data_IF_371222887271
#
_entry.id   IF_371222887271
#
_cell.length_a   1.000
_cell.length_b   1.000
_cell.length_c   1.000
_cell.angle_alpha   90.00
_cell.angle_beta   90.00
_cell.angle_gamma   90.00
#
_symmetry.space_group_name_H-M   'P 1'
#
loop_
_entity.id
_entity.type
_entity.pdbx_description
1 polymer ?
#
# COMPACT_ATOMS: atom_id res chain seq x y z
N UNK A 1 -8.22 14.66 25.03
CA UNK A 1 -8.03 12.99 24.92
C UNK A 1 -8.24 13.23 23.08
N UNK A 2 -6.83 13.25 22.28
CA UNK A 2 -7.08 12.78 21.47
C UNK A 2 -6.12 11.87 21.42
N UNK A 3 -6.01 10.35 21.18
CA UNK A 3 -5.00 9.17 20.74
C UNK A 3 -4.61 9.26 19.38
N UNK A 4 -4.11 10.20 18.75
CA UNK A 4 -4.40 10.12 17.07
C UNK A 4 -2.97 9.98 16.37
N UNK A 5 -2.00 9.61 16.47
CA UNK A 5 -0.95 9.91 16.46
C UNK A 5 -0.66 9.46 14.90
N UNK A 6 0.38 10.34 13.91
CA UNK A 6 0.44 10.30 12.79
C UNK A 6 1.53 9.13 12.68
N UNK A 7 0.95 7.75 11.91
CA UNK A 7 2.13 7.02 11.85
C UNK A 7 3.02 6.48 10.82
N UNK A 8 3.06 7.39 9.83
CA UNK A 8 3.93 7.78 9.20
C UNK A 8 4.83 8.31 9.18
N UNK A 9 6.14 8.27 9.48
CA UNK A 9 7.25 8.29 9.87
C UNK A 9 7.60 9.68 9.01
N UNK A 10 7.06 9.64 8.04
CA UNK A 10 7.95 10.75 6.72
C UNK A 10 6.76 12.08 7.04
N UNK A 11 5.47 11.62 7.07
CA UNK A 11 4.47 12.63 7.92
C UNK A 11 4.93 13.31 9.39
N UNK A 12 5.16 12.49 10.25
CA UNK A 12 5.29 12.98 11.32
C UNK A 12 6.28 13.71 11.57
N UNK A 13 8.07 13.23 11.01
CA UNK A 13 9.10 14.11 11.16
C UNK A 13 8.77 15.82 10.34
N UNK A 14 8.11 15.54 9.10
CA UNK A 14 7.62 17.06 8.52
C UNK A 14 6.33 17.71 8.89
N UNK A 15 5.79 17.12 9.87
CA UNK A 15 4.33 17.85 10.75
C UNK A 15 5.17 19.44 11.40
N UNK A 16 4.20 20.17 11.34
CA UNK A 16 4.44 21.44 12.07
C UNK A 16 2.85 21.74 12.97
N UNK A 17 3.01 21.73 14.08
CA UNK A 17 1.91 21.59 15.25
C UNK A 17 1.34 23.15 15.00
N UNK A 18 2.03 23.88 14.97
CA UNK A 18 1.30 25.31 14.19
C UNK A 18 0.42 25.58 13.48
N UNK A 19 0.33 24.69 12.04
CA UNK A 19 -0.44 24.30 11.42
C UNK A 19 -1.81 23.45 11.33
N UNK A 20 -2.86 23.70 10.53
CA UNK A 20 -4.05 22.74 10.37
C UNK A 20 -3.24 21.81 9.72
N UNK A 21 -3.88 20.76 9.42
CA UNK A 21 -3.79 19.22 9.33
C UNK A 21 -4.03 19.47 7.22
N UNK A 22 -4.64 20.36 6.96
CA UNK A 22 -4.64 20.64 5.49
C UNK A 22 -3.69 21.39 5.24
N UNK A 23 -3.04 22.23 6.12
CA UNK A 23 -1.85 23.00 5.47
C UNK A 23 -0.51 22.47 5.52
N UNK A 24 -0.33 21.75 6.61
CA UNK A 24 0.48 20.54 6.91
C UNK A 24 0.62 19.63 5.55
N UNK A 25 -0.53 18.84 4.82
CA UNK A 25 -1.02 17.90 3.87
C UNK A 25 -0.08 18.42 2.54
N UNK A 26 -0.47 19.65 2.25
CA UNK A 26 -0.41 20.65 1.16
C UNK A 26 0.89 21.17 0.88
N UNK A 27 2.02 21.72 1.89
CA UNK A 27 2.89 21.69 2.07
C UNK A 27 3.96 20.74 2.21
N UNK A 28 3.06 19.63 2.00
CA UNK A 28 4.10 18.46 1.74
C UNK A 28 3.47 17.80 0.29
N UNK A 29 2.99 18.30 -0.36
CA UNK A 29 2.32 17.89 -1.83
C UNK A 29 1.34 16.69 -1.58
N UNK A 30 0.83 16.52 -0.27
CA UNK A 30 -0.48 15.58 -0.04
C UNK A 30 -1.57 16.44 0.10
N UNK A 31 -2.94 15.40 -0.17
CA UNK A 31 -4.59 16.25 -0.15
C UNK A 31 -4.66 15.70 1.20
N UNK A 32 -5.79 16.44 1.48
CA UNK A 32 -6.50 16.02 2.70
C UNK A 32 -7.82 15.16 2.48
N UNK A 33 -8.62 15.31 1.00
CA UNK A 33 -9.45 14.89 0.41
C UNK A 33 -8.94 14.19 -0.80
N UNK A 34 -8.80 12.85 -1.07
CA UNK A 34 -8.66 11.33 -2.07
C UNK A 34 -9.04 11.84 -3.42
N UNK A 35 -10.54 11.97 -3.10
CA UNK A 35 -11.74 12.49 -4.26
C UNK A 35 -11.51 13.96 -5.17
N UNK A 36 -10.58 14.98 -4.68
CA UNK A 36 -10.27 15.92 -5.14
C UNK A 36 -8.81 15.85 -6.13
N UNK A 37 -8.00 14.69 -5.67
CA UNK A 37 -6.77 14.51 -5.76
C UNK A 37 -6.98 13.99 -7.02
N UNK A 38 -7.65 12.76 -7.21
CA UNK A 38 -7.79 12.00 -8.83
C UNK A 38 -9.04 12.73 -9.18
N UNK A 39 -8.65 12.56 -10.71
CA UNK A 39 -9.85 13.05 -11.52
C UNK A 39 -11.10 11.63 -11.42
N UNK A 40 -11.93 11.51 -10.82
CA UNK A 40 -12.68 10.70 -11.07
C UNK A 40 -13.75 10.61 -12.32
N UNK A 41 -13.33 9.72 -13.44
CA UNK A 41 -13.63 8.79 -14.06
C UNK A 41 -14.73 8.71 -14.11
N UNK A 42 -16.14 9.98 -14.15
CA UNK A 42 -17.84 9.10 -14.00
C UNK A 42 -17.74 8.75 -15.73
N UNK A 43 -17.89 7.75 -15.46
CA UNK A 43 -18.04 6.94 -16.85
C UNK A 43 -19.63 6.84 -16.92
N UNK A 44 -20.00 8.17 -17.84
CA UNK A 44 -20.94 8.06 -18.56
C UNK A 44 -20.85 8.20 -20.52
N UNK A 45 -21.71 7.07 -20.71
CA UNK A 45 -21.34 6.86 -22.35
C UNK A 45 -21.26 8.30 -22.95
N UNK A 46 -20.30 8.38 -23.60
CA UNK A 46 -19.87 9.86 -24.89
C UNK A 46 -19.99 10.86 -24.85
N UNK A 47 -18.59 11.50 -24.63
CA UNK A 47 -18.05 12.85 -24.94
C UNK A 47 -18.27 13.60 -23.96
N UNK A 48 -16.70 14.00 -23.27
CA UNK A 48 -16.85 15.78 -23.00
C UNK A 48 -14.95 15.49 -22.87
N UNK A 49 -14.29 16.13 -23.78
CA UNK A 49 -13.04 16.49 -23.33
C UNK A 49 -13.06 17.78 -22.53
N UNK A 50 -12.60 17.06 -21.27
CA UNK A 50 -13.00 17.92 -19.58
C UNK A 50 -11.67 18.69 -20.05
N UNK A 51 -11.69 20.05 -20.78
CA UNK A 51 -10.08 21.08 -20.62
C UNK A 51 -10.11 20.71 -19.30
N UNK A 52 -8.24 20.83 -19.20
CA UNK A 52 -7.18 20.22 -17.92
C UNK A 52 -7.94 21.49 -16.88
N UNK A 53 -8.35 21.38 -16.15
CA UNK A 53 -8.59 22.81 -14.38
C UNK A 53 -7.11 22.49 -14.20
N UNK A 54 -6.52 23.76 -14.23
CA UNK A 54 -5.39 24.01 -14.12
C UNK A 54 -5.10 23.73 -12.49
N UNK A 55 -4.29 22.94 -12.86
CA UNK A 55 -4.04 21.87 -10.72
C UNK A 55 -3.05 23.13 -10.84
N UNK A 56 -3.64 24.19 -9.70
CA UNK A 56 -2.95 24.75 -9.34
C UNK A 56 -1.60 24.57 -8.53
N UNK A 57 -0.48 24.73 -9.42
CA UNK A 57 0.63 24.02 -8.67
C UNK A 57 0.83 24.61 -7.03
N UNK A 58 -0.10 24.23 -6.09
CA UNK A 58 0.26 24.98 -4.89
C UNK A 58 1.66 24.11 -4.67
N UNK A 59 2.55 25.30 -4.62
CA UNK A 59 4.32 25.19 -4.04
C UNK A 59 4.32 23.93 -3.19
N UNK A 60 4.98 22.87 -3.38
CA UNK A 60 5.21 22.05 -2.83
C UNK A 60 6.39 22.61 -2.13
N UNK A 61 5.93 22.69 -0.44
CA UNK A 61 7.32 23.38 0.35
C UNK A 61 8.13 22.32 1.03
N UNK A 62 7.92 20.74 1.44
CA UNK A 62 8.38 20.05 1.68
C UNK A 62 8.66 18.86 0.73
N UNK A 63 9.17 18.71 -0.92
CA UNK A 63 8.84 17.90 -1.68
C UNK A 63 9.54 16.80 -1.51
N UNK A 64 10.64 16.09 -0.27
CA UNK A 64 10.90 15.69 0.21
C UNK A 64 10.32 14.42 0.55
N UNK A 65 8.87 14.71 1.51
CA UNK A 65 7.96 13.70 2.06
C UNK A 65 7.62 13.15 1.03
N UNK A 66 7.25 14.24 -0.55
CA UNK A 66 6.58 13.24 -1.78
C UNK A 66 7.26 12.43 -1.99
N UNK A 67 8.49 12.94 -2.57
CA UNK A 67 9.27 11.58 -3.28
C UNK A 67 9.96 10.53 -1.93
N UNK A 68 10.15 10.73 -0.85
CA UNK A 68 10.33 9.80 -0.26
C UNK A 68 9.38 8.90 -0.09
N UNK A 69 7.84 9.05 -0.18
CA UNK A 69 6.79 7.90 -0.09
C UNK A 69 7.00 7.75 -1.36
N UNK A 70 7.21 8.18 -2.96
CA UNK A 70 6.87 7.48 -3.93
C UNK A 70 8.31 7.00 -4.02
N UNK A 71 9.28 7.02 -3.48
CA UNK A 71 10.45 5.72 -3.88
C UNK A 71 9.82 4.56 -2.76
N UNK A 72 9.46 4.98 -1.94
CA UNK A 72 9.09 3.52 -0.77
C UNK A 72 7.84 2.82 -1.37
N UNK A 73 7.42 3.39 -2.17
CA UNK A 73 5.89 2.34 -3.07
C UNK A 73 5.95 2.46 -4.01
N UNK A 74 7.45 2.72 -4.92
CA UNK A 74 7.91 2.13 -5.74
C UNK A 74 8.78 0.77 -6.10
N UNK A 75 8.36 1.04 -4.82
CA UNK A 75 9.66 -0.46 -4.34
C UNK A 75 8.51 -2.02 -4.69
N UNK A 76 9.08 -2.83 -4.80
CA UNK A 76 8.39 -4.11 -5.19
C UNK A 76 7.95 -4.46 -3.77
N UNK A 77 6.27 -4.70 -3.95
CA UNK A 77 5.96 -5.47 -3.11
C UNK A 77 6.42 -6.96 -2.47
N UNK A 78 6.93 -7.12 -1.48
CA UNK A 78 7.20 -8.61 -0.82
C UNK A 78 6.13 -9.32 -0.99
N UNK A 79 5.53 -10.37 -2.60
CA UNK A 79 4.89 -10.88 -2.32
C UNK A 79 4.86 -11.83 -1.20
N UNK A 80 3.80 -12.32 -0.15
CA UNK A 80 4.47 -13.31 0.62
C UNK A 80 3.60 -14.62 0.78
N UNK A 81 3.71 -14.99 -0.63
CA UNK A 81 3.52 -16.35 -0.76
C UNK A 81 4.16 -17.70 -0.24
N UNK A 82 3.67 -16.90 0.67
CA UNK A 82 4.50 -18.49 1.83
C UNK A 82 3.26 -18.77 2.08
N UNK A 83 3.14 -20.56 2.24
CA UNK A 83 2.10 -21.38 3.29
C UNK A 83 2.59 -21.14 4.33
N UNK A 84 1.25 -21.55 4.93
CA UNK A 84 0.89 -21.41 5.99
C UNK A 84 2.34 -22.60 7.06
N UNK A 85 2.68 -22.18 8.00
CA UNK A 85 3.82 -22.63 8.99
C UNK A 85 3.32 -24.37 9.12
N UNK A 86 1.79 -24.79 9.24
CA UNK A 86 1.34 -26.12 9.29
C UNK A 86 1.50 -26.99 7.68
N UNK A 87 0.78 -26.19 6.18
CA UNK A 87 1.38 -27.00 5.44
C UNK A 87 2.56 -27.10 5.04
N UNK A 88 3.70 -26.28 5.42
CA UNK A 88 4.88 -26.25 5.23
C UNK A 88 5.69 -27.71 6.18
N UNK A 89 5.00 -27.72 7.30
CA UNK A 89 5.73 -28.98 8.01
C UNK A 89 4.69 -29.74 7.67
N UNK A 90 3.74 -30.47 7.15
CA UNK A 90 2.84 -31.24 6.40
C UNK A 90 3.66 -31.88 5.08
N UNK A 91 4.09 -30.77 3.83
CA UNK A 91 4.94 -31.36 2.97
C UNK A 91 6.28 -31.72 3.54
N UNK A 92 6.81 -30.72 4.29
CA UNK A 92 8.28 -31.59 4.83
C UNK A 92 7.84 -33.26 5.60
N UNK A 93 7.19 -33.19 6.17
CA UNK A 93 6.63 -34.72 7.02
C UNK A 93 6.38 -35.82 5.24
N UNK A 94 6.00 -35.63 3.93
CA UNK A 94 5.28 -36.05 3.15
C UNK A 94 7.16 -36.43 2.81
N UNK A 95 7.56 -35.46 2.00
CA UNK A 95 8.88 -35.51 1.58
C UNK A 95 9.88 -36.51 2.52
N UNK A 96 10.00 -36.57 3.89
CA UNK A 96 10.64 -37.08 4.69
C UNK A 96 10.86 -38.54 4.63
N UNK A 97 9.02 -38.76 4.39
CA UNK A 97 8.83 -40.25 5.18
C UNK A 97 8.83 -40.96 3.42
N UNK A 98 7.67 -40.52 2.42
CA UNK A 98 7.59 -40.88 1.00
C UNK A 98 8.03 -40.20 0.34
N UNK A 99 9.40 -39.63 0.57
CA UNK A 99 10.48 -38.96 -0.86
C UNK A 99 9.45 -38.25 -2.06
N UNK A 100 9.72 -39.20 -2.62
CA UNK A 100 8.58 -38.23 -4.46
C UNK A 100 7.51 -39.36 -4.86
N UNK A 101 7.26 -40.20 -3.81
CA UNK A 101 6.34 -40.93 -3.73
C UNK A 101 4.64 -40.73 -4.03
N UNK A 102 4.20 -39.77 -4.57
CA UNK A 102 2.65 -38.95 -4.26
C UNK A 102 1.79 -39.91 -4.36
N UNK A 103 1.69 -40.90 -4.85
CA UNK A 103 0.59 -42.16 -4.38
C UNK A 103 0.62 -42.14 -2.79
N UNK A 104 1.92 -42.72 -2.37
CA UNK A 104 2.18 -42.89 -0.89
C UNK A 104 1.56 -41.55 -0.08
N UNK A 105 2.08 -40.27 -0.36
CA UNK A 105 1.80 -39.18 0.22
C UNK A 105 0.09 -39.03 0.39
N UNK A 106 -0.95 -38.84 -0.89
CA UNK A 106 -1.77 -39.47 -1.20
C UNK A 106 -2.78 -39.79 -0.27
N UNK A 107 -2.33 -41.22 0.40
CA UNK A 107 -3.05 -42.13 1.28
C UNK A 107 -2.50 -41.73 2.58
N UNK A 108 -1.43 -41.05 3.01
CA UNK A 108 -1.18 -40.73 4.10
C UNK A 108 -1.96 -40.17 5.02
N UNK A 109 -2.41 -40.68 6.59
CA UNK A 109 -3.28 -40.19 7.25
C UNK A 109 -3.32 -38.35 7.36
N UNK A 110 -2.27 -37.95 7.55
CA UNK A 110 -1.94 -36.75 7.81
C UNK A 110 -2.03 -36.00 6.63
N UNK A 111 -2.66 -36.39 5.19
CA UNK A 111 -2.46 -35.97 4.65
C UNK A 111 -4.63 -35.16 4.63
N UNK A 112 -5.47 -35.51 5.39
CA UNK A 112 -7.03 -35.15 5.31
C UNK A 112 -7.45 -35.01 6.63
#
# INVERSE_FOLDING_TARGET
>A
MLHGGIQCSHIHYAWDQTKSVRQNLAEMGLTMDPNRAVPLIKRKVKAMEVDGEERLKELVWKPYVLNDLEGEASLPEKKGNMLSRDLINCVCYMVENHGEDYKAMALEEKNY
#
